data_IF_216905314166
#
_entry.id   IF_216905314166
#
_cell.length_a   1.000
_cell.length_b   1.000
_cell.length_c   1.000
_cell.angle_alpha   90.00
_cell.angle_beta   90.00
_cell.angle_gamma   90.00
#
_symmetry.space_group_name_H-M   'P 1'
#
loop_
_entity.id
_entity.type
_entity.pdbx_description
1 polymer ?
#
# COMPACT_ATOMS: atom_id res chain seq x y z
N UNK A 1 1.82 19.47 -10.93
CA UNK A 1 1.79 18.27 -10.59
C UNK A 1 2.84 17.18 -9.47
N UNK A 2 2.66 16.16 -9.71
CA UNK A 2 3.80 15.89 -8.81
C UNK A 2 5.21 15.96 -8.65
N UNK A 3 5.56 16.27 -9.59
CA UNK A 3 6.77 16.56 -10.60
C UNK A 3 7.37 18.00 -10.20
N UNK A 4 6.48 19.01 -10.02
CA UNK A 4 7.27 20.19 -9.53
C UNK A 4 7.78 20.49 -8.19
N UNK A 5 7.32 19.37 -7.28
CA UNK A 5 7.62 19.15 -5.99
C UNK A 5 9.22 18.00 -6.02
N UNK A 6 9.12 17.47 -6.75
CA UNK A 6 10.24 16.36 -6.67
C UNK A 6 11.24 16.35 -7.73
N UNK A 7 12.69 16.69 -7.56
CA UNK A 7 13.38 17.37 -7.77
C UNK A 7 14.30 16.85 -9.17
N UNK A 8 14.58 15.16 -9.00
CA UNK A 8 14.77 14.13 -9.60
C UNK A 8 13.82 14.03 -10.78
N UNK A 9 12.92 13.47 -10.78
CA UNK A 9 11.90 13.58 -11.81
C UNK A 9 12.06 14.61 -12.94
N UNK A 10 13.29 14.07 -13.88
CA UNK A 10 13.59 14.75 -15.53
C UNK A 10 12.56 14.92 -16.31
N UNK A 11 11.85 14.38 -16.61
CA UNK A 11 10.86 14.90 -17.39
C UNK A 11 9.88 14.08 -16.90
N UNK A 12 8.16 14.64 -17.39
CA UNK A 12 7.26 13.81 -17.07
C UNK A 12 6.41 13.96 -18.86
N UNK A 13 6.25 12.36 -19.42
CA UNK A 13 5.83 11.68 -20.58
C UNK A 13 4.51 11.42 -20.66
N UNK A 14 3.84 11.28 -19.63
CA UNK A 14 2.39 10.73 -19.36
C UNK A 14 1.79 11.17 -17.90
N UNK A 15 0.77 11.57 -17.80
CA UNK A 15 0.13 11.87 -16.68
C UNK A 15 -1.28 12.09 -16.82
N UNK A 16 -2.25 10.97 -16.27
CA UNK A 16 -3.30 11.37 -15.94
C UNK A 16 -3.94 11.80 -14.84
N UNK A 17 -5.23 12.21 -14.04
CA UNK A 17 -5.60 12.63 -13.25
C UNK A 17 -7.27 12.40 -13.24
N UNK A 18 -7.36 11.56 -12.00
CA UNK A 18 -9.11 11.48 -11.91
C UNK A 18 -9.74 10.93 -11.24
N UNK A 19 -10.68 11.26 -10.60
CA UNK A 19 -11.61 10.54 -9.43
C UNK A 19 -11.98 8.94 -9.66
N UNK A 20 -11.63 8.27 -9.04
CA UNK A 20 -11.91 6.80 -9.21
C UNK A 20 -13.17 6.73 -9.00
N UNK A 21 -14.06 7.37 -7.64
CA UNK A 21 -15.29 7.29 -7.12
C UNK A 21 -15.26 8.41 -5.92
N UNK A 22 -16.22 9.11 -5.55
CA UNK A 22 -16.23 10.09 -4.27
C UNK A 22 -15.38 9.69 -2.79
N UNK A 23 -14.27 10.19 -3.11
CA UNK A 23 -12.98 10.47 -1.95
C UNK A 23 -11.95 9.76 -2.47
N UNK A 24 -12.14 9.23 -3.66
CA UNK A 24 -10.57 8.36 -3.65
C UNK A 24 -9.96 9.02 -5.50
N UNK A 25 -8.73 9.92 -5.62
CA UNK A 25 -8.32 10.15 -6.62
C UNK A 25 -7.10 10.06 -6.85
N UNK A 26 -6.98 9.29 -8.30
CA UNK A 26 -6.10 8.45 -8.93
C UNK A 26 -5.09 9.38 -9.96
N UNK A 27 -3.69 9.32 -9.58
CA UNK A 27 -2.59 9.97 -10.63
C UNK A 27 -1.96 8.84 -11.29
N UNK A 28 -2.00 8.72 -12.48
CA UNK A 28 -1.28 7.68 -13.02
C UNK A 28 -0.43 8.52 -14.37
N UNK A 29 0.81 8.23 -13.66
CA UNK A 29 1.56 9.04 -14.17
C UNK A 29 3.40 8.07 -14.78
N UNK A 30 3.66 8.64 -15.85
CA UNK A 30 4.75 8.21 -15.93
C UNK A 30 5.75 8.49 -16.53
N UNK A 31 7.07 9.05 -16.01
CA UNK A 31 8.40 10.28 -15.87
C UNK A 31 9.15 9.47 -15.85
N UNK A 32 10.48 9.79 -16.51
CA UNK A 32 12.09 9.66 -16.55
C UNK A 32 12.93 9.91 -15.32
N UNK A 33 13.22 8.68 -14.57
CA UNK A 33 13.83 9.09 -13.60
C UNK A 33 14.93 8.00 -13.76
N UNK A 34 16.46 8.75 -13.05
CA UNK A 34 17.76 8.11 -13.24
C UNK A 34 18.11 7.60 -14.92
N UNK A 35 17.17 7.99 -15.99
CA UNK A 35 17.94 8.05 -17.63
C UNK A 35 16.64 6.51 -17.56
N UNK A 36 15.40 6.10 -17.07
CA UNK A 36 14.67 4.88 -17.03
C UNK A 36 13.46 5.64 -17.21
N UNK A 37 12.32 5.31 -17.90
CA UNK A 37 10.64 5.34 -17.45
C UNK A 37 10.47 4.72 -16.03
N UNK A 38 9.62 5.66 -15.49
CA UNK A 38 9.50 5.15 -14.06
C UNK A 38 8.12 5.11 -14.12
N UNK A 39 7.10 4.51 -14.41
CA UNK A 39 5.42 4.46 -14.07
C UNK A 39 5.28 4.18 -12.37
N UNK A 40 4.64 5.07 -12.25
CA UNK A 40 3.99 5.46 -10.51
C UNK A 40 1.91 5.51 -10.98
N UNK A 41 1.75 4.81 -9.77
CA UNK A 41 0.01 5.33 -9.42
C UNK A 41 0.34 5.69 -7.94
N UNK A 42 -0.75 6.63 -7.71
CA UNK A 42 -1.15 7.26 -6.76
C UNK A 42 -2.48 7.35 -6.47
N UNK A 43 -2.95 6.65 -5.53
CA UNK A 43 -4.33 6.96 -4.90
C UNK A 43 -4.91 7.36 -3.66
N UNK A 44 -4.80 8.65 -3.99
CA UNK A 44 -5.22 10.17 -2.88
C UNK A 44 -6.64 9.65 -2.03
N UNK A 45 -6.73 9.29 -0.47
CA UNK A 45 -8.06 8.77 -0.40
C UNK A 45 -8.82 9.74 0.76
N UNK A 46 -9.74 10.70 0.62
CA UNK A 46 -10.57 11.21 1.64
C UNK A 46 -11.01 10.54 2.73
N UNK A 47 -10.72 10.47 3.93
CA UNK A 47 -11.75 9.44 4.89
C UNK A 47 -12.18 10.43 5.72
N UNK A 48 -12.65 11.64 5.56
CA UNK A 48 -14.15 12.26 5.35
C UNK A 48 -15.02 11.80 4.73
N UNK A 49 -14.77 11.44 3.78
CA UNK A 49 -15.98 10.75 3.07
C UNK A 49 -16.35 9.34 2.97
N UNK A 50 -17.62 9.22 2.30
CA UNK A 50 -17.83 7.95 2.68
C UNK A 50 -16.78 6.32 2.51
N UNK A 51 -15.72 6.68 2.29
CA UNK A 51 -14.74 5.49 1.95
C UNK A 51 -13.83 5.38 3.64
N UNK A 52 -12.94 4.57 3.54
CA UNK A 52 -12.32 3.86 4.66
C UNK A 52 -10.97 3.17 4.50
N UNK A 53 -10.38 2.70 4.95
CA UNK A 53 -9.39 1.49 4.87
C UNK A 53 -9.48 0.22 5.28
N UNK A 54 -9.26 -0.99 4.84
CA UNK A 54 -9.69 -1.90 5.75
C UNK A 54 -8.41 -3.20 5.10
N UNK A 55 -7.99 -3.88 5.93
CA UNK A 55 -6.52 -5.00 6.13
C UNK A 55 -7.41 -5.99 5.11
N UNK A 56 -6.80 -6.60 3.92
CA UNK A 56 -7.32 -7.14 3.07
C UNK A 56 -6.48 -8.61 3.26
N UNK A 57 -7.10 -10.09 3.58
CA UNK A 57 -6.94 -11.49 3.55
C UNK A 57 -7.41 -12.42 2.93
N UNK A 58 -6.52 -13.35 2.55
CA UNK A 58 -7.28 -14.55 1.38
C UNK A 58 -8.59 -15.01 2.03
N UNK A 59 -9.20 -15.07 0.85
CA UNK A 59 -10.68 -15.11 1.16
C UNK A 59 -11.31 -14.38 1.98
N UNK A 60 -10.84 -12.93 2.54
CA UNK A 60 -11.63 -12.40 3.48
C UNK A 60 -11.71 -12.95 4.50
N UNK A 61 -10.79 -13.81 5.52
CA UNK A 61 -11.41 -14.44 6.50
C UNK A 61 -10.48 -13.92 7.32
N UNK A 62 -10.73 -13.89 8.78
CA UNK A 62 -10.12 -13.32 9.73
C UNK A 62 -8.98 -14.00 10.55
N UNK A 63 -7.70 -14.56 9.71
CA UNK A 63 -6.65 -15.24 9.52
C UNK A 63 -5.93 -14.91 8.95
N UNK A 64 -4.47 -15.43 9.29
CA UNK A 64 -3.08 -15.15 8.24
C UNK A 64 -2.17 -16.12 8.75
N UNK A 65 -1.86 -15.96 7.34
CA UNK A 65 -0.35 -17.30 7.87
C UNK A 65 -0.49 -18.66 6.89
N UNK A 66 -2.02 -18.68 6.60
CA UNK A 66 -2.19 -20.19 6.57
C UNK A 66 -2.17 -20.18 4.58
N UNK A 67 -2.84 -18.83 4.01
CA UNK A 67 -2.75 -19.40 2.39
C UNK A 67 -2.36 -17.79 2.24
N UNK A 68 -2.04 -17.74 0.81
CA UNK A 68 -1.39 -16.56 0.61
C UNK A 68 -2.55 -16.57 -0.70
N UNK A 69 -3.23 -15.10 -1.49
CA UNK A 69 -3.57 -14.93 -2.32
C UNK A 69 -3.33 -13.56 -3.11
N UNK A 70 -3.91 -13.88 -4.56
CA UNK A 70 -3.07 -12.34 -5.46
C UNK A 70 -4.64 -11.46 -4.98
N UNK A 71 -3.47 -10.28 -4.86
CA UNK A 71 -4.31 -8.89 -4.45
C UNK A 71 -6.14 -9.24 -5.35
N UNK A 72 -5.88 -9.06 -6.39
CA UNK A 72 -7.10 -9.15 -7.32
C UNK A 72 -8.42 -10.51 -6.63
N UNK A 73 -7.93 -11.21 -6.68
CA UNK A 73 -8.69 -12.34 -5.87
C UNK A 73 -9.05 -12.25 -4.51
N UNK A 74 -8.59 -11.15 -3.86
CA UNK A 74 -8.68 -10.84 -2.36
C UNK A 74 -9.82 -9.84 -2.00
N UNK A 75 -9.66 -9.13 -3.19
CA UNK A 75 -10.89 -8.17 -3.73
C UNK A 75 -12.19 -8.74 -4.16
N UNK A 76 -11.98 -9.85 -4.96
CA UNK A 76 -13.11 -10.60 -5.23
C UNK A 76 -13.55 -11.14 -4.02
N UNK A 77 -13.16 -11.69 -3.28
CA UNK A 77 -13.60 -12.70 -1.98
C UNK A 77 -13.76 -11.47 -0.76
N UNK A 78 -13.60 -9.91 -0.80
CA UNK A 78 -13.99 -9.21 0.07
C UNK A 78 -15.20 -8.85 -0.55
N UNK A 79 -15.91 -8.95 -1.53
CA UNK A 79 -16.76 -8.23 -1.84
C UNK A 79 -17.70 -9.13 -2.31
N UNK A 80 -17.66 -10.49 -2.50
CA UNK A 80 -18.50 -11.45 -2.71
C UNK A 80 -18.91 -12.03 -1.18
N UNK A 81 -18.00 -11.18 0.01
CA UNK A 81 -18.53 -11.42 1.52
C UNK A 81 -19.33 -10.19 2.05
N UNK A 82 -20.01 -9.67 1.12
CA UNK A 82 -20.62 -8.37 1.35
C UNK A 82 -20.19 -6.86 1.30
N UNK A 83 -18.50 -6.73 1.31
CA UNK A 83 -18.06 -5.67 1.59
C UNK A 83 -17.78 -5.08 0.24
N UNK A 84 -18.21 -3.67 -0.35
CA UNK A 84 -18.00 -2.96 -1.34
C UNK A 84 -16.48 -2.64 -1.37
N UNK A 85 -15.81 -3.22 -1.98
CA UNK A 85 -14.15 -2.92 -2.23
C UNK A 85 -13.94 -1.98 -3.61
N UNK A 86 -13.23 -0.95 -3.32
CA UNK A 86 -13.36 -0.03 -4.72
C UNK A 86 -11.93 0.20 -5.27
N UNK A 87 -10.51 -0.12 -4.41
CA UNK A 87 -9.53 -0.50 -4.85
C UNK A 87 -8.87 -1.24 -3.33
N UNK A 88 -7.60 -1.67 -4.29
CA UNK A 88 -6.98 -2.64 -3.23
C UNK A 88 -5.34 -2.90 -3.82
N UNK A 89 -4.43 -3.19 -2.79
CA UNK A 89 -2.96 -2.96 -2.71
C UNK A 89 -2.61 -4.04 -1.78
N UNK A 90 -1.37 -4.61 -2.63
CA UNK A 90 -0.42 -5.65 -1.53
C UNK A 90 -0.58 -4.74 -0.29
N UNK A 91 0.05 -5.70 0.76
CA UNK A 91 0.71 -5.26 2.22
C UNK A 91 1.93 -5.24 2.47
N UNK A 92 2.02 -6.33 3.91
CA UNK A 92 3.19 -6.18 4.42
C UNK A 92 3.95 -7.27 3.81
N UNK A 93 5.54 -7.10 4.26
CA UNK A 93 6.10 -8.18 3.81
C UNK A 93 6.15 -9.59 4.80
N UNK A 94 6.46 -10.77 4.10
CA UNK A 94 6.61 -11.57 4.49
C UNK A 94 7.41 -12.94 4.45
N UNK A 95 7.64 -13.79 5.12
CA UNK A 95 8.39 -15.08 4.56
C UNK A 95 7.68 -16.68 4.92
N UNK A 96 7.99 -17.94 4.16
CA UNK A 96 8.13 -19.17 4.70
C UNK A 96 8.37 -19.19 6.12
N UNK A 97 7.76 -20.18 7.06
CA UNK A 97 8.40 -20.64 8.02
C UNK A 97 9.10 -21.81 7.29
N UNK A 98 9.77 -22.00 8.68
CA UNK A 98 11.12 -22.97 8.71
C UNK A 98 10.46 -24.46 9.13
N UNK A 99 9.99 -24.39 9.73
CA UNK A 99 9.22 -25.41 10.88
C UNK A 99 8.32 -25.94 10.23
N UNK A 100 7.05 -25.19 9.59
CA UNK A 100 6.06 -26.00 8.52
C UNK A 100 5.59 -25.46 7.28
N UNK A 101 4.31 -25.68 7.16
CA UNK A 101 4.01 -25.42 5.33
C UNK A 101 3.44 -23.70 5.36
N UNK A 102 3.54 -23.24 6.68
CA UNK A 102 2.91 -21.94 7.06
C UNK A 102 3.40 -20.27 6.60
N UNK A 103 3.28 -19.18 6.53
CA UNK A 103 3.66 -18.10 5.87
C UNK A 103 3.68 -17.16 7.44
N UNK A 104 4.73 -16.11 7.46
CA UNK A 104 5.06 -15.17 8.45
C UNK A 104 5.12 -14.03 8.67
N UNK A 105 3.84 -13.37 8.52
CA UNK A 105 4.10 -11.58 8.93
C UNK A 105 5.02 -10.94 9.03
N UNK A 106 5.44 -10.06 8.18
CA UNK A 106 6.31 -9.17 8.73
C UNK A 106 6.28 -8.64 9.94
N UNK A 107 4.77 -7.99 10.23
CA UNK A 107 4.61 -7.84 11.63
C UNK A 107 3.43 -7.52 11.96
N UNK A 108 2.60 -6.44 12.57
CA UNK A 108 1.45 -6.31 13.41
C UNK A 108 0.46 -6.49 12.08
N UNK A 109 -0.91 -7.79 12.30
CA UNK A 109 -1.97 -7.86 11.36
C UNK A 109 -3.30 -7.57 12.20
N UNK A 110 -3.92 -6.45 11.83
CA UNK A 110 -5.17 -6.50 12.34
C UNK A 110 -5.93 -5.93 11.70
N UNK A 111 -7.47 -6.62 11.80
CA UNK A 111 -8.83 -6.66 10.43
C UNK A 111 -9.73 -6.62 11.60
N UNK A 112 -10.69 -5.45 11.02
CA UNK A 112 -12.11 -5.29 11.40
C UNK A 112 -12.06 -5.67 13.51
N UNK A 113 -10.75 -4.75 13.61
CA UNK A 113 -11.01 -4.89 15.23
C UNK A 113 -10.48 -6.15 15.86
N UNK A 114 -9.92 -7.14 15.38
CA UNK A 114 -9.39 -7.75 15.45
C UNK A 114 -7.73 -8.13 15.40
N UNK A 115 -6.97 -8.56 16.28
CA UNK A 115 -5.64 -8.79 16.23
C UNK A 115 -5.08 -10.11 15.80
N UNK A 116 -4.92 -10.16 14.39
CA UNK A 116 -4.74 -11.68 13.74
C UNK A 116 -3.05 -12.29 13.96
N UNK A 117 -2.46 -11.16 14.41
CA UNK A 117 -0.64 -11.18 14.12
C UNK A 117 -0.35 -10.30 15.22
N UNK A 118 0.17 -10.61 16.38
CA UNK A 118 1.29 -9.33 17.02
C UNK A 118 2.69 -9.57 17.49
N UNK A 119 3.38 -10.85 16.63
CA UNK A 119 4.79 -11.30 16.68
C UNK A 119 5.32 -9.89 15.56
N UNK A 120 6.61 -9.27 16.18
CA UNK A 120 7.28 -8.48 15.17
C UNK A 120 8.00 -9.51 14.47
N UNK A 121 8.21 -8.76 13.21
CA UNK A 121 9.44 -9.73 12.75
C UNK A 121 10.44 -8.87 12.89
N UNK A 122 11.88 -9.06 11.99
CA UNK A 122 12.68 -8.21 11.80
C UNK A 122 12.65 -7.00 11.44
N UNK A 123 13.35 -5.88 11.98
CA UNK A 123 12.88 -4.26 11.61
C UNK A 123 11.58 -4.21 11.07
N UNK A 124 9.97 -5.10 11.73
CA UNK A 124 8.83 -4.01 11.86
C UNK A 124 8.24 -3.32 12.74
N UNK A 125 9.20 -2.39 12.89
CA UNK A 125 8.86 -1.53 14.19
C UNK A 125 7.84 -0.41 14.42
N UNK A 126 7.34 -0.38 13.01
CA UNK A 126 6.43 0.75 12.70
C UNK A 126 4.88 0.19 12.06
N UNK A 127 3.92 0.46 12.70
CA UNK A 127 2.54 0.12 12.04
C UNK A 127 1.50 1.03 11.10
N UNK A 128 0.72 1.33 10.02
CA UNK A 128 0.05 2.05 9.70
C UNK A 128 -0.99 1.38 10.57
N UNK A 129 -1.95 2.17 10.59
CA UNK A 129 -3.20 1.36 11.39
C UNK A 129 -4.70 2.46 10.76
N UNK A 130 -5.52 2.24 11.46
CA UNK A 130 -6.59 2.97 11.46
C UNK A 130 -7.70 2.82 12.34
N UNK A 131 -7.61 3.84 13.57
CA UNK A 131 -8.88 4.13 14.75
C UNK A 131 -10.29 3.67 14.38
N UNK A 132 -11.03 3.61 15.42
CA UNK A 132 -12.04 3.37 15.23
C UNK A 132 -12.81 4.89 14.98
N UNK A 133 -12.19 6.45 15.38
CA UNK A 133 -12.68 7.26 15.12
C UNK A 133 -12.81 7.75 13.38
N UNK A 134 -12.40 6.73 12.62
CA UNK A 134 -11.91 6.58 11.09
C UNK A 134 -10.45 7.47 10.92
N UNK A 135 -9.60 7.81 11.66
CA UNK A 135 -8.06 8.56 11.36
C UNK A 135 -7.38 7.32 11.21
N UNK A 136 -6.26 8.14 10.17
CA UNK A 136 -5.29 6.67 9.81
C UNK A 136 -3.76 7.56 10.21
N UNK A 137 -3.33 6.50 10.78
CA UNK A 137 -1.55 6.91 11.12
C UNK A 137 -0.78 5.71 11.28
N UNK A 138 0.64 6.41 10.97
CA UNK A 138 1.82 5.80 10.86
C UNK A 138 2.81 5.95 12.26
N UNK A 139 3.20 5.20 13.25
CA UNK A 139 3.81 5.47 14.40
C UNK A 139 4.45 4.20 14.52
N UNK A 140 5.81 4.45 15.52
CA UNK A 140 6.56 3.35 16.12
C UNK A 140 5.53 2.42 16.61
N UNK A 141 5.77 1.02 16.93
CA UNK A 141 5.03 0.26 17.93
C UNK A 141 4.70 0.87 19.18
N UNK A 142 5.31 1.26 19.58
CA UNK A 142 5.43 1.50 21.22
C UNK A 142 4.25 2.36 21.34
N UNK A 143 4.01 3.55 20.41
CA UNK A 143 2.84 4.33 20.98
C UNK A 143 1.87 3.60 19.85
N UNK A 144 1.98 2.82 19.14
CA UNK A 144 0.45 1.74 18.22
C UNK A 144 0.25 1.34 19.85
N UNK A 145 1.00 0.70 20.48
CA UNK A 145 0.18 0.08 21.74
C UNK A 145 -0.49 0.18 22.67
N UNK A 146 -0.51 2.11 22.82
CA UNK A 146 -1.08 3.01 23.88
C UNK A 146 -2.40 2.68 23.33
N UNK A 147 -2.79 2.67 21.97
CA UNK A 147 -4.31 2.93 21.65
C UNK A 147 -4.55 2.00 20.81
N UNK A 148 -4.28 0.30 20.80
CA UNK A 148 -4.47 -0.96 19.75
C UNK A 148 -5.95 -1.44 20.32
N UNK A 149 -6.35 -0.79 21.46
CA UNK A 149 -7.47 -1.05 21.38
C UNK A 149 -9.01 -0.33 21.04
N UNK A 150 -8.41 0.52 20.40
CA UNK A 150 -9.00 1.19 19.68
C UNK A 150 -8.85 1.19 17.83
N UNK A 151 -7.78 0.52 17.97
CA UNK A 151 -7.58 0.15 16.18
C UNK A 151 -8.58 -1.12 15.51
N UNK A 152 -8.69 -0.66 14.49
CA UNK A 152 -9.97 -1.43 13.37
C UNK A 152 -9.05 -2.11 12.53
N UNK A 153 -8.09 -1.74 11.49
CA UNK A 153 -7.12 -2.84 10.90
C UNK A 153 -5.49 -1.80 10.93
N UNK A 154 -4.84 -2.66 10.50
CA UNK A 154 -3.03 -2.50 11.13
C UNK A 154 -2.24 -3.30 10.16
N UNK A 155 -1.82 -2.72 9.67
CA UNK A 155 -0.30 -4.00 9.06
C UNK A 155 1.23 -3.31 9.17
N UNK A 156 1.88 -3.93 9.77
CA UNK A 156 3.63 -3.35 9.64
C UNK A 156 4.13 -3.17 8.50
N UNK A 157 4.86 -2.13 8.56
CA UNK A 157 5.99 -2.15 7.16
C UNK A 157 7.29 -2.13 7.74
N UNK A 158 8.13 -2.07 6.50
CA UNK A 158 9.86 -1.77 6.46
C UNK A 158 10.00 -0.38 6.03
N UNK A 159 10.97 0.35 7.08
CA UNK A 159 11.33 1.50 7.41
C UNK A 159 10.38 2.73 6.62
N UNK A 160 10.33 3.64 7.70
CA UNK A 160 9.56 4.90 7.46
C UNK A 160 10.16 5.90 6.63
N UNK A 161 9.39 6.35 5.58
CA UNK A 161 9.72 7.42 4.37
C UNK A 161 9.83 8.96 4.89
N UNK A 162 8.83 9.07 5.36
CA UNK A 162 8.49 10.22 6.35
C UNK A 162 8.47 9.88 7.49
N UNK A 163 8.53 11.22 9.17
CA UNK A 163 8.46 11.51 10.43
C UNK A 163 8.09 13.03 10.27
N UNK A 164 7.06 13.21 10.74
CA UNK A 164 6.76 14.65 10.64
C UNK A 164 6.63 15.62 9.67
N UNK A 165 6.58 14.83 8.27
CA UNK A 165 6.83 16.07 7.27
C UNK A 165 8.15 15.87 6.87
N UNK A 166 9.12 15.25 7.87
CA UNK A 166 10.48 15.55 7.42
C UNK A 166 11.05 14.15 7.08
N UNK A 167 11.59 14.05 6.21
CA UNK A 167 12.83 12.42 5.10
C UNK A 167 13.32 11.92 6.48
N UNK A 168 12.94 10.50 6.85
CA UNK A 168 13.37 9.86 7.70
C UNK A 168 14.74 9.71 8.14
N UNK A 169 15.48 9.71 6.81
CA UNK A 169 16.97 9.67 7.33
C UNK A 169 17.63 9.04 6.50
N UNK A 170 19.05 8.51 6.38
CA UNK A 170 19.85 7.25 5.19
C UNK A 170 19.38 5.83 5.87
N UNK A 171 18.90 5.42 4.96
CA UNK A 171 18.70 3.80 5.42
C UNK A 171 19.94 2.90 5.54
N UNK A 172 19.47 1.74 6.35
CA UNK A 172 20.63 0.92 6.23
C UNK A 172 20.95 0.55 5.05
N UNK A 173 22.21 0.85 4.48
CA UNK A 173 22.71 0.49 3.09
C UNK A 173 22.61 -1.15 2.95
N UNK A 174 21.33 -1.68 2.27
CA UNK A 174 21.05 -2.95 1.79
C UNK A 174 21.05 -3.05 0.24
N UNK A 175 21.30 -4.68 -0.21
CA UNK A 175 21.06 -4.50 -2.15
C UNK A 175 19.41 -4.09 -2.01
N UNK A 176 18.87 -4.62 -1.47
CA UNK A 176 17.32 -3.87 -1.59
C UNK A 176 17.18 -2.37 -1.52
N UNK A 177 17.93 -1.81 -1.17
CA UNK A 177 17.67 -0.10 -0.91
C UNK A 177 18.42 0.38 -1.81
N UNK A 178 19.49 -0.80 -2.84
CA UNK A 178 20.16 0.35 -3.28
C UNK A 178 20.21 0.04 -4.76
N UNK A 179 19.03 -0.81 -5.06
CA UNK A 179 18.39 -1.22 -6.58
C UNK A 179 17.00 -0.75 -6.90
N UNK A 180 16.72 -0.63 -7.92
CA UNK A 180 15.60 -0.19 -8.97
C UNK A 180 15.10 -1.51 -8.58
N UNK A 181 13.94 -1.36 -7.76
CA UNK A 181 12.49 -2.17 -7.49
C UNK A 181 11.13 -1.55 -8.03
N UNK A 182 10.32 -2.89 -8.24
CA UNK A 182 8.73 -2.08 -8.14
C UNK A 182 8.61 -1.99 -6.40
N UNK A 183 7.90 -1.38 -6.12
CA UNK A 183 8.10 -0.20 -4.90
C UNK A 183 6.36 -0.30 -4.34
N UNK A 184 5.55 -0.29 -3.40
CA UNK A 184 4.06 -0.11 -2.96
C UNK A 184 4.75 0.19 -1.46
N UNK A 185 3.96 1.72 -1.11
CA UNK A 185 3.92 2.12 0.52
C UNK A 185 2.75 3.20 0.98
N UNK A 186 2.78 3.47 1.98
CA UNK A 186 1.70 3.74 2.41
C UNK A 186 1.81 5.72 2.92
N UNK A 187 1.26 6.12 2.76
CA UNK A 187 1.36 7.63 3.51
C UNK A 187 -0.12 8.00 4.35
N UNK A 188 0.22 8.83 5.02
CA UNK A 188 -1.18 9.64 5.97
C UNK A 188 -0.79 11.23 5.81
N UNK A 189 -1.91 11.72 6.03
CA UNK A 189 -1.79 13.57 5.95
C UNK A 189 -1.64 14.03 7.14
N UNK A 190 -1.13 15.27 7.67
CA UNK A 190 -1.03 15.55 8.83
C UNK A 190 -2.01 16.06 9.77
N UNK A 191 -3.26 15.94 8.98
CA UNK A 191 -4.30 16.02 10.21
C UNK A 191 -5.15 14.68 10.17
N UNK A 192 -4.59 13.68 9.53
CA UNK A 192 -4.76 12.30 9.77
C UNK A 192 -5.98 11.67 9.31
N UNK A 193 -6.51 12.34 7.79
CA UNK A 193 -7.85 12.64 7.42
C UNK A 193 -7.30 11.92 5.81
N UNK A 194 -6.18 11.89 5.52
CA UNK A 194 -6.35 11.43 4.25
C UNK A 194 -4.79 10.01 3.99
N UNK A 195 -5.73 9.19 3.61
CA UNK A 195 -4.48 8.20 3.08
C UNK A 195 -3.59 8.51 1.53
N UNK A 196 -2.52 7.88 1.54
CA UNK A 196 -2.07 7.84 0.09
C UNK A 196 -1.51 6.53 -0.38
N UNK A 197 -1.68 5.58 -0.82
CA UNK A 197 -1.31 4.63 -1.66
C UNK A 197 -0.48 4.54 -2.79
N UNK A 198 0.74 4.58 -2.79
CA UNK A 198 1.59 4.55 -3.71
C UNK A 198 2.35 3.06 -4.36
N UNK A 199 1.95 3.02 -5.99
CA UNK A 199 2.58 1.60 -6.55
C UNK A 199 3.41 2.37 -7.62
N UNK A 200 4.43 1.70 -7.50
CA UNK A 200 5.90 1.96 -8.81
C UNK A 200 6.10 0.58 -9.51
N UNK A 201 5.99 0.99 -10.70
CA UNK A 201 6.40 -0.58 -11.57
C UNK A 201 7.64 -0.71 -11.37
N UNK A 202 8.31 -2.25 -11.80
CA UNK A 202 9.30 -1.88 -12.14
C UNK A 202 10.21 -3.55 -12.39
N UNK A 203 11.33 -3.51 -12.80
CA UNK A 203 12.03 -5.12 -13.26
C UNK A 203 11.57 -5.17 -14.86
N UNK A 204 11.99 -3.89 -15.28
CA UNK A 204 11.06 -4.26 -16.93
C UNK A 204 11.31 -2.28 -17.60
N UNK A 205 12.60 -2.65 -18.07
CA UNK A 205 13.65 -1.47 -17.84
C UNK A 205 12.95 -0.50 -19.55
N UNK A 206 12.80 -1.27 -20.20
CA UNK A 206 11.71 -0.71 -21.45
C UNK A 206 10.35 0.37 -21.07
N UNK A 207 9.95 -0.63 -20.03
CA UNK A 207 8.67 0.47 -19.30
C UNK A 207 8.80 1.17 -18.46
N UNK A 208 9.30 0.38 -17.38
CA UNK A 208 9.57 0.85 -15.80
C UNK A 208 10.65 0.03 -14.95
N UNK A 209 11.62 0.82 -15.01
CA UNK A 209 13.06 0.52 -14.16
C UNK A 209 12.31 -0.10 -12.50
N UNK A 210 11.39 0.92 -11.98
CA UNK A 210 11.78 1.10 -10.40
C UNK A 210 12.00 2.08 -9.84
N UNK A 211 12.14 2.55 -8.53
CA UNK A 211 12.68 3.03 -7.78
C UNK A 211 13.99 2.72 -6.77
N UNK A 212 15.14 3.94 -6.49
CA UNK A 212 15.40 3.74 -5.17
C UNK A 212 14.51 3.77 -3.98
N UNK A 213 14.46 3.09 -2.69
CA UNK A 213 14.11 3.36 -1.41
C UNK A 213 13.98 5.04 -1.05
N UNK A 214 15.37 5.05 -1.07
CA UNK A 214 15.61 6.57 -0.53
C UNK A 214 14.91 7.91 -1.08
N UNK A 215 14.72 7.81 -2.28
CA UNK A 215 14.25 8.74 -3.38
C UNK A 215 12.38 8.47 -3.36
N UNK A 216 11.95 7.42 -2.86
CA UNK A 216 10.68 7.64 -2.30
C UNK A 216 10.25 8.31 -1.32
N UNK A 217 11.00 8.62 -0.86
CA UNK A 217 10.59 10.16 0.73
C UNK A 217 10.02 11.68 -0.17
N UNK A 218 11.28 11.48 -1.14
CA UNK A 218 10.59 12.68 -1.90
C UNK A 218 9.27 13.00 -3.17
N UNK A 219 8.98 11.76 -2.80
CA UNK A 219 7.89 11.40 -3.37
C UNK A 219 6.91 11.92 -2.07
N UNK A 220 6.91 11.06 -1.64
CA UNK A 220 5.97 11.36 -0.37
C UNK A 220 5.22 12.75 -0.03
N UNK A 221 6.48 13.25 0.19
CA UNK A 221 6.59 14.40 0.59
C UNK A 221 5.98 15.66 -0.19
N UNK A 222 6.48 15.24 -1.75
CA UNK A 222 5.81 15.77 -2.78
C UNK A 222 4.40 15.77 -2.81
N UNK A 223 4.11 14.24 -2.46
CA UNK A 223 2.37 13.76 -2.68
C UNK A 223 1.74 14.70 -1.29
N UNK A 224 2.42 15.24 -0.85
CA UNK A 224 1.75 16.22 0.71
C UNK A 224 1.14 14.75 1.69
N UNK A 225 2.32 14.02 2.00
CA UNK A 225 2.27 12.80 3.15
C UNK A 225 2.71 13.97 4.40
N UNK A 226 2.24 13.50 5.37
CA UNK A 226 3.01 14.40 6.83
C UNK A 226 3.71 12.95 7.45
N UNK A 227 3.35 11.58 7.02
CA UNK A 227 3.84 10.62 7.75
C UNK A 227 3.41 9.29 6.26
N UNK A 228 5.33 8.30 6.39
CA UNK A 228 5.34 7.48 5.26
C UNK A 228 6.19 6.53 5.65
N UNK A 229 5.51 5.25 5.37
CA UNK A 229 5.89 3.82 5.51
C UNK A 229 5.97 2.86 4.20
N UNK A 230 7.17 2.38 4.02
CA UNK A 230 7.39 1.80 2.91
C UNK A 230 6.70 0.03 3.06
N UNK A 231 5.81 -0.65 2.15
CA UNK A 231 5.51 -1.73 2.47
C UNK A 231 6.26 -2.94 1.23
N UNK A 232 5.64 -3.79 1.43
CA UNK A 232 6.58 -4.92 0.49
C UNK A 232 6.63 -4.58 -1.05
N UNK A 233 7.74 -4.98 -1.45
CA UNK A 233 7.44 -4.37 -3.17
C UNK A 233 8.09 -5.53 -3.99
N UNK A 234 9.05 -5.44 -4.81
CA UNK A 234 9.05 -6.26 -5.81
C UNK A 234 8.33 -7.04 -6.80
N UNK A 235 7.63 -8.12 -6.79
CA UNK A 235 6.55 -9.27 -8.12
C UNK A 235 5.14 -9.20 -6.97
N UNK A 236 5.52 -8.56 -5.23
CA UNK A 236 3.94 -8.00 -4.78
C UNK A 236 3.53 -7.04 -5.23
N UNK A 237 4.14 -5.63 -5.69
CA UNK A 237 4.15 -4.69 -6.08
C UNK A 237 2.53 -5.21 -7.21
N UNK A 238 1.17 -4.98 -6.73
CA UNK A 238 -0.40 -4.44 -7.13
C UNK A 238 -1.13 -3.96 -6.62
N UNK A 239 -1.89 -3.00 -7.40
CA UNK A 239 -2.80 -1.89 -7.38
C UNK A 239 -4.09 -3.00 -8.04
N UNK A 240 -5.13 -2.84 -7.90
CA UNK A 240 -6.14 -3.05 -8.41
C UNK A 240 -7.37 -2.48 -8.55
N UNK A 241 -8.29 -2.08 -9.27
CA UNK A 241 -9.31 -1.28 -8.96
C UNK A 241 -10.77 -2.08 -8.98
N UNK A 242 -11.88 -1.61 -8.90
CA UNK A 242 -13.34 -2.12 -8.84
C UNK A 242 -13.58 -1.88 -10.20
N UNK A 243 -14.25 -2.58 -10.97
CA UNK A 243 -14.85 -2.65 -12.29
C UNK A 243 -16.53 -2.40 -12.05
N UNK A 244 -17.54 -1.75 -12.67
CA UNK A 244 -18.88 -1.99 -12.91
C UNK A 244 -19.59 -1.92 -14.69
N UNK A 245 -19.84 -2.98 -14.82
CA UNK A 245 -20.82 -2.70 -16.02
C UNK A 245 -22.29 -3.06 -15.69
N UNK A 246 -22.99 -1.95 -16.77
CA UNK A 246 -24.70 -2.88 -16.57
C UNK A 246 -24.49 -4.29 -16.96
N UNK A 247 -25.70 -4.62 -16.29
CA UNK A 247 -26.04 -5.81 -16.40
C UNK A 247 -24.77 -6.99 -16.71
N UNK A 248 -23.51 -6.94 -15.88
CA UNK A 248 -22.38 -7.90 -15.28
C UNK A 248 -22.25 -8.22 -13.85
N UNK A 249 -21.70 -9.00 -13.58
CA UNK A 249 -21.03 -8.89 -12.35
C UNK A 249 -20.00 -8.25 -11.78
N UNK A 250 -19.92 -7.59 -10.60
CA UNK A 250 -18.51 -6.62 -10.55
C UNK A 250 -17.44 -7.46 -10.34
N UNK A 251 -16.55 -6.97 -11.39
CA UNK A 251 -14.51 -7.35 -11.33
C UNK A 251 -14.13 -6.27 -10.96
N UNK A 252 -13.04 -7.11 -10.58
CA UNK A 252 -11.54 -6.29 -10.33
C UNK A 252 -10.40 -6.41 -11.40
N UNK A 253 -9.91 -5.38 -12.25
CA UNK A 253 -9.17 -5.42 -12.89
C UNK A 253 -7.67 -4.45 -12.06
N UNK A 254 -6.15 -5.31 -12.85
CA UNK A 254 -5.04 -4.76 -12.22
C UNK A 254 -4.73 -3.20 -12.97
N UNK A 255 -4.52 -2.31 -12.55
CA UNK A 255 -3.68 -0.77 -12.88
C UNK A 255 -2.85 -1.20 -13.08
N UNK A 256 -1.43 -1.67 -12.80
CA UNK A 256 -0.08 -1.13 -13.06
C UNK A 256 0.18 -2.67 -13.14
N UNK A 257 1.41 -2.70 -14.15
CA UNK A 257 1.83 -4.25 -14.75
C UNK A 257 2.75 -4.95 -13.74
N UNK A 258 2.49 -5.36 -13.07
CA UNK A 258 2.76 -6.56 -12.11
C UNK A 258 4.41 -7.34 -12.52
N UNK A 259 5.60 -7.40 -12.28
CA UNK A 259 6.86 -7.77 -12.64
C UNK A 259 6.40 -9.72 -12.85
N UNK A 260 5.80 -9.89 -11.54
CA UNK A 260 5.09 -11.25 -11.82
C UNK A 260 3.84 -11.54 -12.45
N UNK A 261 4.39 -12.76 -13.52
CA UNK A 261 2.89 -13.06 -14.15
C UNK A 261 2.79 -15.04 -13.82
N UNK A 262 1.66 -14.93 -13.62
CA UNK A 262 0.52 -13.96 -12.87
C UNK A 262 1.06 -13.33 -11.64
N UNK A 263 0.58 -12.40 -11.84
CA UNK A 263 0.71 -11.14 -10.18
C UNK A 263 0.97 -12.32 -9.25
N UNK A 264 1.83 -11.82 -8.27
CA UNK A 264 2.28 -12.86 -6.84
C UNK A 264 0.91 -13.00 -5.87
N UNK A 265 0.87 -13.94 -5.37
CA UNK A 265 0.19 -13.99 -4.12
C UNK A 265 0.99 -13.81 -3.21
N UNK A 266 -0.35 -13.18 -2.14
CA UNK A 266 0.13 -12.31 -1.09
C UNK A 266 -0.40 -12.43 0.31
N UNK A 267 0.16 -12.18 1.57
CA UNK A 267 -0.62 -12.79 2.53
C UNK A 267 -1.65 -11.77 2.87
N UNK A 268 -1.60 -10.37 2.85
CA UNK A 268 -2.24 -9.17 3.00
C UNK A 268 -2.52 -7.87 1.95
N UNK A 269 -2.83 -7.06 2.23
CA UNK A 269 -2.83 -5.89 1.43
C UNK A 269 -3.68 -4.96 2.02
N UNK A 270 -4.05 -4.01 1.41
CA UNK A 270 -5.01 -2.51 2.05
C UNK A 270 -6.02 -2.68 0.96
N UNK A 271 -7.15 -2.76 1.37
CA UNK A 271 -8.54 -2.50 -0.07
C UNK A 271 -9.07 -0.91 1.15
N UNK A 272 -9.35 0.19 -0.27
CA UNK A 272 -10.29 1.04 -0.05
C UNK A 272 -11.70 0.39 -0.15
N UNK A 273 -12.29 0.97 0.85
CA UNK A 273 -13.42 0.33 0.93
C UNK A 273 -15.17 1.24 1.39
N UNK A 274 -16.04 1.31 0.43
CA UNK A 274 -17.16 2.10 0.99
C UNK A 274 -17.51 1.75 2.54
N UNK A 275 -17.89 2.83 3.39
CA UNK A 275 -17.97 2.54 4.66
C UNK A 275 -19.39 1.92 5.02
N UNK A 276 -19.98 0.74 5.89
CA UNK A 276 -21.14 0.76 6.21
C UNK A 276 -21.90 1.58 6.57
N UNK A 277 -22.97 1.60 6.60
CA UNK A 277 -24.09 3.14 6.59
C UNK A 277 -24.74 2.45 8.06
#
# INVERSE_FOLDING_TARGET
>A
GIADNVPYIQSVEKEAAYDLHEGIHITDVTFTYCAHPTRMLIAEIDLTKNVTIAVSTPDNKPEVGILKQQVKVQAEKAEASGRKVLLGTNGDYYSQSKTDDTWIPGGLVYKDGVALWTKLGWEADHAFYLLDDGTAHITPVEEFNAVKDHVRDALSGWQRLLIDGQLAGKFTVNDNAMQFHPRTFVGVSKDNKKVYLFVIDGRQPEYSNGMLLEDMMLLCQGAGCYQALNLDGGGSTTMVRRVEQAGSPVSFEIMNTPSDVPSRAVLNGLQVIEKNN
#
